data_IF_358040136549
#
_entry.id   IF_358040136549
#
_cell.length_a   1.000
_cell.length_b   1.000
_cell.length_c   1.000
_cell.angle_alpha   90.00
_cell.angle_beta   90.00
_cell.angle_gamma   90.00
#
_symmetry.space_group_name_H-M   'P 1'
#
loop_
_entity.id
_entity.type
_entity.pdbx_description
1 polymer ?
#
# COMPACT_ATOMS: atom_id res chain seq x y z
N UNK A 1 -22.23 -49.06 -7.33
CA UNK A 1 -21.56 -47.73 -8.89
C UNK A 1 -22.24 -46.76 -8.68
N UNK A 2 -22.99 -46.48 -8.16
CA UNK A 2 -23.72 -44.50 -8.64
C UNK A 2 -22.53 -44.05 -6.78
N UNK A 3 -22.71 -44.93 -6.09
CA UNK A 3 -22.00 -43.98 -4.84
C UNK A 3 -20.55 -43.85 -5.16
N UNK A 4 -19.74 -44.91 -5.51
CA UNK A 4 -18.55 -44.25 -5.81
C UNK A 4 -18.46 -43.45 -7.09
N UNK A 5 -19.26 -43.16 -7.83
CA UNK A 5 -19.32 -42.13 -8.78
C UNK A 5 -19.86 -40.94 -8.42
N UNK A 6 -20.38 -40.53 -7.68
CA UNK A 6 -20.49 -39.35 -6.16
C UNK A 6 -19.49 -38.77 -5.62
N UNK A 7 -18.91 -39.79 -4.86
CA UNK A 7 -18.07 -39.22 -4.58
C UNK A 7 -16.48 -38.77 -4.97
N UNK A 8 -16.75 -39.42 -6.18
CA UNK A 8 -15.41 -38.91 -7.32
C UNK A 8 -15.70 -37.59 -7.88
N UNK A 9 -16.83 -37.33 -8.43
CA UNK A 9 -17.46 -35.43 -8.18
C UNK A 9 -16.87 -34.92 -7.43
N UNK A 10 -17.70 -35.32 -5.78
CA UNK A 10 -17.21 -34.58 -5.06
C UNK A 10 -15.91 -34.23 -5.09
N UNK A 11 -15.03 -35.12 -5.01
CA UNK A 11 -13.34 -34.74 -4.73
C UNK A 11 -13.31 -34.08 -5.55
N UNK A 12 -13.67 -34.41 -7.35
CA UNK A 12 -12.55 -33.70 -8.04
C UNK A 12 -13.61 -32.08 -8.00
N UNK A 13 -14.69 -31.49 -7.44
CA UNK A 13 -15.28 -30.77 -7.36
C UNK A 13 -14.63 -29.80 -6.27
N UNK A 14 -14.01 -30.56 -4.96
CA UNK A 14 -12.99 -29.98 -3.68
C UNK A 14 -11.82 -29.64 -4.69
N UNK A 15 -11.05 -30.33 -5.36
CA UNK A 15 -9.69 -30.23 -5.70
C UNK A 15 -9.44 -28.84 -6.66
N UNK A 16 -10.64 -28.75 -7.68
CA UNK A 16 -10.97 -27.28 -8.25
C UNK A 16 -11.00 -26.49 -7.41
N UNK A 17 -12.11 -26.13 -6.69
CA UNK A 17 -12.41 -25.50 -5.66
C UNK A 17 -11.09 -24.98 -4.89
N UNK A 18 -10.07 -25.58 -4.75
CA UNK A 18 -8.72 -25.49 -3.89
C UNK A 18 -8.01 -24.60 -4.61
N UNK A 19 -8.24 -24.42 -5.92
CA UNK A 19 -6.91 -23.90 -6.84
C UNK A 19 -7.60 -22.50 -7.34
N UNK A 20 -8.54 -21.94 -7.02
CA UNK A 20 -9.12 -20.59 -6.70
C UNK A 20 -8.92 -19.59 -5.85
N UNK A 21 -8.51 -20.17 -4.77
CA UNK A 21 -7.87 -19.50 -3.59
C UNK A 21 -6.65 -19.00 -3.75
N UNK A 22 -6.28 -18.07 -4.36
CA UNK A 22 -4.98 -17.16 -4.41
C UNK A 22 -5.27 -15.78 -3.28
N UNK A 23 -3.88 -15.77 -2.26
CA UNK A 23 -3.89 -15.02 -1.71
C UNK A 23 -3.73 -13.70 -2.23
N UNK A 24 -4.30 -12.62 -1.56
CA UNK A 24 -4.27 -10.62 -1.99
C UNK A 24 -3.33 -10.94 -2.04
N UNK A 25 -2.21 -10.35 -3.22
CA UNK A 25 -1.06 -9.90 -3.26
C UNK A 25 -0.84 -8.43 -2.65
N UNK A 26 0.07 -7.90 -1.50
CA UNK A 26 0.18 -6.95 -1.19
C UNK A 26 0.63 -5.74 -2.27
N UNK A 27 0.28 -4.76 -2.68
CA UNK A 27 0.84 -4.10 -3.41
C UNK A 27 2.10 -3.32 -2.95
N UNK A 28 3.08 -3.47 -3.74
CA UNK A 28 4.35 -2.81 -3.33
C UNK A 28 4.39 -1.17 -3.02
N UNK A 29 5.49 -0.60 -2.18
CA UNK A 29 4.88 0.55 -2.04
C UNK A 29 5.80 1.31 -3.14
N UNK A 30 5.13 2.76 -2.82
CA UNK A 30 5.98 3.24 -4.46
C UNK A 30 7.13 4.38 -3.39
N UNK A 31 7.85 4.21 -3.78
CA UNK A 31 9.24 5.77 -3.75
C UNK A 31 9.03 6.56 -3.79
N UNK A 32 9.17 7.88 -3.04
CA UNK A 32 9.38 8.98 -3.67
C UNK A 32 9.88 10.56 -3.03
N UNK A 33 9.89 11.51 -3.43
CA UNK A 33 10.57 12.70 -2.68
C UNK A 33 9.98 13.86 -2.74
N UNK A 34 9.45 14.63 -2.06
CA UNK A 34 9.08 15.96 -1.86
C UNK A 34 9.89 17.24 -1.98
N UNK A 35 9.94 17.96 -3.00
CA UNK A 35 10.67 19.10 -2.47
C UNK A 35 10.57 20.55 -2.51
N UNK A 36 10.47 20.91 -1.03
CA UNK A 36 10.18 22.29 -0.94
C UNK A 36 11.66 23.33 -1.15
N UNK A 37 11.51 24.60 -1.75
CA UNK A 37 12.26 25.35 -1.83
C UNK A 37 12.32 26.49 -0.68
N UNK A 38 13.47 27.02 -0.30
CA UNK A 38 13.33 28.13 0.75
C UNK A 38 12.68 27.89 1.45
N UNK A 39 13.24 26.59 2.68
CA UNK A 39 12.28 26.36 3.41
C UNK A 39 12.43 27.16 4.76
N UNK A 40 11.99 28.11 5.74
CA UNK A 40 12.45 28.72 7.07
C UNK A 40 12.38 27.57 7.85
N UNK A 41 12.90 27.39 8.83
CA UNK A 41 12.77 26.93 9.49
C UNK A 41 12.19 28.35 11.30
N UNK A 42 11.45 27.48 12.53
CA UNK A 42 10.79 28.42 13.22
C UNK A 42 12.11 29.58 13.89
N UNK A 43 13.70 28.94 13.59
CA UNK A 43 14.53 29.69 14.26
C UNK A 43 14.82 31.07 13.70
N UNK A 44 13.95 30.56 12.21
CA UNK A 44 14.44 32.20 11.18
C UNK A 44 15.71 31.52 10.59
N UNK A 45 16.71 30.69 10.16
CA UNK A 45 17.25 29.73 9.10
C UNK A 45 16.72 29.63 8.24
N UNK A 46 17.01 29.77 6.90
CA UNK A 46 16.73 29.04 5.72
C UNK A 46 17.57 28.18 5.12
N UNK A 47 17.12 26.66 4.51
CA UNK A 47 17.61 25.35 3.69
C UNK A 47 17.14 26.41 2.52
N UNK A 48 18.06 25.97 1.85
CA UNK A 48 17.36 26.20 -0.06
C UNK A 48 16.92 25.21 -0.51
N UNK A 49 16.65 24.25 -0.22
CA UNK A 49 16.06 23.01 -0.35
C UNK A 49 15.80 22.16 0.85
N UNK A 50 14.91 21.47 0.88
CA UNK A 50 14.51 20.73 1.92
C UNK A 50 13.69 19.52 1.36
N UNK A 51 14.27 18.35 1.26
CA UNK A 51 13.86 17.37 0.53
C UNK A 51 13.09 16.15 1.44
N UNK A 52 12.06 15.87 1.46
CA UNK A 52 11.32 15.04 1.91
C UNK A 52 11.01 13.58 1.80
N UNK A 53 11.51 12.63 1.51
CA UNK A 53 11.21 11.29 1.11
C UNK A 53 10.32 10.54 1.79
N UNK A 54 9.63 9.70 1.04
CA UNK A 54 8.11 9.05 1.65
C UNK A 54 8.03 7.83 0.70
N UNK A 55 7.19 6.95 0.92
CA UNK A 55 6.14 5.77 0.11
C UNK A 55 4.67 6.02 0.77
N UNK A 56 4.12 5.40 -0.94
CA UNK A 56 3.14 5.20 -0.87
C UNK A 56 2.71 3.99 -0.93
N UNK A 57 1.52 3.92 -0.69
CA UNK A 57 0.71 2.00 -0.99
C UNK A 57 -0.91 2.40 -1.55
N UNK A 58 -0.94 2.01 -2.87
CA UNK A 58 -2.32 1.85 -3.15
C UNK A 58 -2.09 3.06 -3.86
N UNK A 59 -3.42 3.28 -4.36
CA UNK A 59 -4.23 4.58 -5.39
C UNK A 59 -4.92 5.32 -4.63
N UNK A 60 -4.89 6.89 -5.02
CA UNK A 60 -5.26 8.05 -4.65
C UNK A 60 -6.31 8.40 -5.31
N UNK A 61 -7.31 8.52 -4.40
CA UNK A 61 -8.77 9.02 -4.74
C UNK A 61 -9.01 10.00 -4.60
N UNK A 62 -9.60 11.10 -6.00
CA UNK A 62 -9.60 12.35 -5.66
C UNK A 62 -11.17 12.62 -5.87
N UNK A 63 -11.72 13.41 -4.99
CA UNK A 63 -12.88 14.46 -5.71
C UNK A 63 -12.91 14.64 -7.17
N UNK A 64 -14.06 16.18 -7.28
CA UNK A 64 -14.50 16.40 -8.28
C UNK A 64 -13.00 17.73 -8.15
N UNK A 65 -13.17 18.03 -7.19
CA UNK A 65 -12.00 19.10 -6.94
C UNK A 65 -10.36 18.82 -6.74
N UNK A 66 -10.47 17.68 -6.85
CA UNK A 66 -9.15 17.26 -7.07
C UNK A 66 -8.35 16.90 -5.81
N UNK A 67 -9.44 16.76 -4.93
CA UNK A 67 -8.46 16.49 -3.42
C UNK A 67 -8.42 15.09 -2.94
N UNK A 68 -7.20 14.30 -2.79
CA UNK A 68 -7.62 13.23 -2.09
C UNK A 68 -8.26 12.98 -0.71
N UNK A 69 -9.08 11.84 -0.93
CA UNK A 69 -10.20 11.86 -0.17
C UNK A 69 -10.04 10.56 0.87
N UNK A 70 -9.44 9.64 0.10
CA UNK A 70 -9.05 8.35 1.20
C UNK A 70 -7.08 8.24 1.75
N UNK A 71 -6.76 9.70 2.11
CA UNK A 71 -5.50 9.66 2.32
C UNK A 71 -5.15 9.42 3.75
N UNK A 72 -4.22 8.62 3.99
CA UNK A 72 -3.72 8.48 5.66
C UNK A 72 -2.82 8.50 5.50
N UNK A 73 -1.83 9.19 6.68
CA UNK A 73 -0.78 9.50 6.91
C UNK A 73 -0.24 8.91 8.17
N UNK A 74 1.12 8.26 8.26
CA UNK A 74 1.77 7.27 8.82
C UNK A 74 3.06 7.89 8.76
N UNK A 75 3.49 8.14 10.45
CA UNK A 75 4.66 8.55 10.79
C UNK A 75 5.46 8.22 11.55
N UNK A 76 7.34 7.60 11.65
CA UNK A 76 7.86 7.14 12.07
C UNK A 76 8.50 7.75 13.75
N UNK A 77 8.93 6.87 14.22
CA UNK A 77 9.72 7.33 15.63
C UNK A 77 11.11 8.24 15.36
N UNK A 78 11.71 8.87 16.11
CA UNK A 78 12.63 9.44 16.44
C UNK A 78 14.32 9.07 15.19
N UNK A 79 13.87 7.54 15.59
CA UNK A 79 15.21 6.60 15.16
C UNK A 79 14.90 5.67 13.56
N UNK A 80 13.57 6.10 13.10
CA UNK A 80 12.95 5.37 12.11
C UNK A 80 12.83 5.58 11.14
N UNK A 81 12.51 5.18 10.20
CA UNK A 81 12.02 5.53 8.72
C UNK A 81 10.56 4.98 8.12
N UNK A 82 10.12 5.93 6.87
CA UNK A 82 9.54 5.28 6.43
C UNK A 82 9.28 3.81 5.65
N UNK A 83 10.65 3.38 5.56
CA UNK A 83 10.85 2.06 5.18
C UNK A 83 10.48 0.66 6.30
N UNK A 84 10.04 1.01 7.56
CA UNK A 84 9.50 0.14 8.41
C UNK A 84 7.93 -0.61 8.31
N UNK A 85 7.56 0.16 7.45
CA UNK A 85 5.84 0.15 7.53
C UNK A 85 5.74 -0.66 5.97
N UNK A 86 5.78 -1.02 5.49
CA UNK A 86 6.25 -1.56 4.08
C UNK A 86 7.12 -1.05 3.35
#
# INVERSE_FOLDING_TARGET
MLINAMIRSVLAFLLIAVTIVRASDYPPPTESDYSIRNFKFTSGETLPELRIRYRTLGKAEKDAQGKTTNGVLIMHGTTGSGAQFF
#
